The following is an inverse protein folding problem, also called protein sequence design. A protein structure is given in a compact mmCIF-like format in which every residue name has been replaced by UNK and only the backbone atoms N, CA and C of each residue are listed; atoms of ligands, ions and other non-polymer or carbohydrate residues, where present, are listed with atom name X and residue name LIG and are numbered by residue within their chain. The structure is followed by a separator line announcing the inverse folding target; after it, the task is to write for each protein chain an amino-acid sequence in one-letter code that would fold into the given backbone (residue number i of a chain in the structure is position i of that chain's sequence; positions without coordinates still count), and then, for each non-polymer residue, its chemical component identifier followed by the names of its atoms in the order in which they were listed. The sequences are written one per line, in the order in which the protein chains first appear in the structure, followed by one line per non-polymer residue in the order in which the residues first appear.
data_IF_559294053518
#
_entry.id   IF_559294053518
#
_cell.length_a   1.000
_cell.length_b   1.000
_cell.length_c   1.000
_cell.angle_alpha   90.00
_cell.angle_beta   90.00
_cell.angle_gamma   90.00
#
_symmetry.space_group_name_H-M   'P 1'
#
loop_
_entity.id
_entity.type
_entity.pdbx_description
1 polymer ?
#
# COMPACT_ATOMS: atom_id res chain seq x y z
N UNK A 1 1.40 4.72 -7.16
CA UNK A 1 1.73 3.06 -6.56
C UNK A 1 3.03 2.69 -6.64
N UNK A 2 3.29 1.91 -5.95
CA UNK A 2 4.92 1.18 -5.81
C UNK A 2 4.96 0.06 -7.38
N UNK A 3 5.96 -0.37 -7.83
CA UNK A 3 6.28 -1.56 -8.43
C UNK A 3 5.52 -1.44 -9.98
N UNK A 4 5.80 -0.13 -9.97
CA UNK A 4 5.12 0.63 -11.35
C UNK A 4 5.13 -0.41 -12.17
N UNK A 5 5.95 -1.45 -12.90
CA UNK A 5 6.31 -1.81 -13.82
C UNK A 5 5.65 -2.83 -14.15
N UNK A 6 4.77 -3.18 -12.83
CA UNK A 6 3.93 -4.65 -12.41
C UNK A 6 2.37 -3.96 -12.83
N UNK A 7 2.00 -2.98 -13.04
CA UNK A 7 0.55 -2.33 -12.75
C UNK A 7 -0.21 -2.38 -14.35
N UNK A 8 0.55 -2.33 -15.59
CA UNK A 8 -0.07 -1.83 -17.02
C UNK A 8 0.13 -2.64 -18.28
N UNK A 9 1.65 -3.05 -17.82
CA UNK A 9 1.80 -4.38 -19.28
C UNK A 9 1.35 -5.65 -18.79
N UNK A 10 0.62 -6.29 -19.86
CA UNK A 10 -0.01 -7.89 -19.09
C UNK A 10 1.24 -8.91 -19.26
N UNK A 11 2.48 -8.78 -19.76
CA UNK A 11 3.37 -9.26 -20.35
C UNK A 11 4.43 -9.11 -18.88
N UNK A 12 4.38 -7.96 -18.40
CA UNK A 12 5.30 -7.97 -17.36
C UNK A 12 5.93 -8.78 -16.33
N UNK A 13 5.30 -9.66 -15.48
CA UNK A 13 5.52 -11.20 -15.25
C UNK A 13 4.49 -12.06 -15.10
N UNK A 14 5.17 -13.17 -14.67
CA UNK A 14 4.71 -14.74 -14.78
C UNK A 14 2.93 -14.99 -14.70
N UNK A 15 2.19 -14.12 -13.60
CA UNK A 15 0.88 -13.78 -13.51
C UNK A 15 0.47 -12.85 -13.97
N UNK A 16 0.96 -11.53 -14.67
CA UNK A 16 0.46 -10.90 -16.02
C UNK A 16 0.78 -9.50 -15.08
N UNK A 17 -0.20 -8.54 -14.98
CA UNK A 17 -0.41 -7.21 -14.17
C UNK A 17 -1.42 -7.33 -13.42
N UNK A 18 -1.17 -5.82 -12.77
CA UNK A 18 -2.81 -5.43 -11.87
C UNK A 18 -4.04 -4.98 -12.85
N UNK A 19 -3.57 -4.64 -14.07
CA UNK A 19 -4.92 -4.26 -15.29
C UNK A 19 -5.90 -3.09 -14.65
N UNK A 20 -3.98 -2.17 -13.77
CA UNK A 20 -5.11 -0.98 -13.21
C UNK A 20 -6.03 -0.48 -14.76
N UNK A 21 -5.37 -0.32 -15.74
CA UNK A 21 -6.40 0.70 -16.91
C UNK A 21 -7.54 0.19 -16.79
N UNK A 22 -7.60 -1.02 -17.28
CA UNK A 22 -8.94 -1.60 -17.31
C UNK A 22 -9.54 -1.60 -15.80
N UNK A 23 -9.48 -1.61 -15.07
CA UNK A 23 -9.99 -1.16 -13.93
C UNK A 23 -10.54 0.37 -13.29
N UNK A 24 -9.84 1.08 -13.99
CA UNK A 24 -10.00 2.66 -13.97
C UNK A 24 -11.35 2.76 -15.46
N UNK A 25 -11.03 2.10 -16.36
CA UNK A 25 -12.41 2.16 -17.32
C UNK A 25 -13.32 1.92 -17.06
N UNK A 26 -13.27 0.73 -16.37
CA UNK A 26 -14.71 0.28 -15.78
C UNK A 26 -15.34 0.97 -15.22
N UNK A 27 -14.38 1.15 -13.80
CA UNK A 27 -14.87 2.14 -12.86
C UNK A 27 -15.87 3.48 -13.27
N UNK A 28 -14.93 4.14 -13.87
CA UNK A 28 -15.44 5.25 -15.15
C UNK A 28 -16.50 5.21 -15.57
N UNK A 29 -16.60 3.76 -16.73
CA UNK A 29 -18.12 3.82 -16.86
C UNK A 29 -19.30 3.52 -16.16
N UNK A 30 -18.82 3.00 -15.06
CA UNK A 30 -20.03 2.75 -14.47
C UNK A 30 -20.75 3.65 -13.36
N UNK A 31 -19.78 4.86 -13.11
CA UNK A 31 -19.47 5.50 -11.90
C UNK A 31 -19.59 7.12 -12.65
N UNK A 32 -18.78 7.41 -13.54
CA UNK A 32 -18.21 8.47 -14.27
C UNK A 32 -17.30 9.13 -13.70
N UNK A 33 -16.56 8.56 -12.54
CA UNK A 33 -15.19 8.18 -11.30
C UNK A 33 -14.08 7.97 -12.11
N UNK A 34 -13.44 8.34 -12.32
CA UNK A 34 -11.50 8.67 -12.72
C UNK A 34 -10.91 8.56 -12.06
N UNK A 35 -9.68 8.01 -11.75
CA UNK A 35 -8.15 8.29 -11.48
C UNK A 35 -7.13 8.83 -12.62
N UNK A 36 -5.82 9.24 -11.77
CA UNK A 36 -4.95 9.50 -12.60
C UNK A 36 -3.85 8.16 -11.93
N UNK A 37 -3.37 7.38 -12.09
CA UNK A 37 -2.11 5.95 -11.70
C UNK A 37 -0.95 6.57 -12.24
N UNK A 38 -0.39 6.79 -11.15
CA UNK A 38 1.17 7.18 -10.99
C UNK A 38 1.75 5.52 -10.76
N UNK A 39 2.43 4.80 -11.33
CA UNK A 39 2.98 3.90 -11.10
C UNK A 39 4.92 4.27 -10.98
N UNK A 40 5.16 3.76 -9.64
CA UNK A 40 7.07 4.16 -9.44
C UNK A 40 7.43 2.33 -9.98
N UNK A 41 8.72 2.41 -10.36
CA UNK A 41 9.52 1.32 -11.05
C UNK A 41 9.84 0.81 -9.93
N UNK A 42 10.09 -0.24 -9.36
CA UNK A 42 11.16 -0.47 -8.26
C UNK A 42 12.67 -0.59 -8.44
N UNK A 43 13.85 -0.94 -7.79
CA UNK A 43 15.05 -1.18 -8.43
C UNK A 43 15.35 -2.11 -8.27
N UNK A 44 14.53 -3.19 -8.97
CA UNK A 44 14.85 -4.69 -9.20
C UNK A 44 15.19 -5.76 -7.29
N UNK A 45 16.69 -5.83 -7.27
CA UNK A 45 17.33 -6.46 -6.27
C UNK A 45 17.51 -5.61 -4.92
N UNK A 46 17.41 -4.48 -5.45
CA UNK A 46 16.65 -3.46 -4.29
C UNK A 46 15.43 -2.63 -3.85
N UNK A 47 14.03 -3.19 -4.77
CA UNK A 47 13.02 -3.40 -3.99
C UNK A 47 12.77 -3.27 -3.09
N UNK A 48 13.01 -4.51 -1.97
CA UNK A 48 12.57 -4.43 -0.78
C UNK A 48 12.99 -3.49 0.27
N UNK A 49 14.65 -3.38 -0.01
CA UNK A 49 15.49 -2.44 0.67
C UNK A 49 14.53 -1.06 0.56
N UNK A 50 14.39 -0.23 -0.12
CA UNK A 50 13.74 0.46 -1.17
C UNK A 50 12.17 0.65 -0.26
N UNK A 51 11.89 -0.09 -0.20
CA UNK A 51 10.44 -0.14 0.32
C UNK A 51 10.03 -0.76 1.62
N UNK A 52 10.71 -0.62 2.60
CA UNK A 52 10.54 -0.99 3.97
C UNK A 52 11.54 0.15 5.23
N UNK A 53 10.55 0.88 5.26
CA UNK A 53 11.37 1.88 6.39
C UNK A 53 11.90 1.40 7.39
N UNK A 54 12.56 1.98 7.99
CA UNK A 54 14.16 1.58 8.63
C UNK A 54 13.21 1.89 10.29
N UNK A 55 12.82 2.89 10.73
CA UNK A 55 12.25 3.82 11.62
C UNK A 55 11.42 3.72 12.34
N UNK A 56 10.75 1.99 11.76
CA UNK A 56 9.42 1.41 12.67
C UNK A 56 10.19 0.12 13.75
N UNK A 57 11.27 0.16 13.67
CA UNK A 57 11.94 -1.16 14.54
C UNK A 57 12.68 -1.80 14.04
N UNK A 58 12.94 -3.33 14.66
CA UNK A 58 14.09 -3.91 14.26
C UNK A 58 13.63 -4.82 13.09
N UNK A 59 14.52 -5.73 11.88
CA UNK A 59 13.66 -6.29 10.92
C UNK A 59 13.71 -7.73 12.04
N UNK A 60 12.72 -8.31 11.28
CA UNK A 60 12.25 -9.44 11.65
C UNK A 60 12.66 -9.96 10.76
N UNK A 61 12.23 -11.82 10.67
CA UNK A 61 12.17 -12.50 9.10
C UNK A 61 13.70 -12.21 8.29
N UNK A 62 14.80 -11.77 8.69
CA UNK A 62 15.77 -11.41 7.81
C UNK A 62 16.19 -12.14 6.90
N UNK A 63 16.21 -13.85 6.99
CA UNK A 63 16.20 -14.56 6.10
C UNK A 63 15.52 -14.87 4.79
N UNK A 64 14.62 -14.34 4.58
CA UNK A 64 13.42 -13.68 3.64
C UNK A 64 13.60 -12.65 2.62
N UNK A 65 15.29 -12.04 3.23
CA UNK A 65 15.64 -11.03 2.07
C UNK A 65 16.66 -11.16 1.63
N UNK A 66 16.95 -10.72 0.38
CA UNK A 66 18.85 -10.83 0.08
C UNK A 66 19.55 -10.42 1.11
N UNK A 67 21.11 -10.85 0.41
CA UNK A 67 22.30 -10.41 1.34
C UNK A 67 22.83 -8.87 1.43
N UNK A 68 22.19 -8.49 0.31
CA UNK A 68 22.16 -6.98 0.20
C UNK A 68 20.87 -5.81 0.81
N UNK A 69 20.28 -6.83 1.62
CA UNK A 69 19.00 -5.66 1.97
C UNK A 69 19.47 -4.86 3.02
N UNK A 70 19.26 -3.51 2.55
CA UNK A 70 19.49 -2.71 3.73
C UNK A 70 18.05 -1.51 4.27
N UNK A 71 17.50 -1.78 4.70
CA UNK A 71 15.51 -0.63 4.79
C UNK A 71 16.66 0.86 4.54
N UNK A 72 15.57 1.51 3.48
CA UNK A 72 15.58 2.69 2.86
C UNK A 72 14.62 2.99 2.76
N UNK A 73 13.43 2.76 3.13
CA UNK A 73 12.13 3.15 3.22
C UNK A 73 11.89 4.99 2.92
N UNK A 74 12.51 5.53 4.02
CA UNK A 74 12.64 6.91 4.25
C UNK A 74 13.24 7.85 3.16
N UNK A 75 14.28 7.00 2.24
CA UNK A 75 14.63 7.21 1.13
C UNK A 75 13.42 7.41 0.13
N UNK A 76 12.82 6.46 -0.01
CA UNK A 76 11.70 6.48 -1.00
C UNK A 76 10.26 7.32 -0.32
N UNK A 77 10.17 7.44 0.82
CA UNK A 77 8.88 8.43 1.10
C UNK A 77 9.77 9.64 0.80
N UNK A 78 11.27 10.58 0.73
CA UNK A 78 11.47 11.39 0.32
C UNK A 78 11.50 11.65 -1.04
N UNK A 79 11.66 10.97 -1.69
CA UNK A 79 11.77 10.29 -3.32
C UNK A 79 9.99 10.94 -3.71
N UNK A 80 9.20 10.42 -2.84
CA UNK A 80 7.67 10.67 -3.45
C UNK A 80 7.38 11.74 -3.28
N UNK A 81 7.71 12.66 -2.15
CA UNK A 81 7.08 13.85 -1.51
C UNK A 81 7.68 14.70 -2.16
N UNK A 82 8.97 14.60 -2.44
CA UNK A 82 9.94 16.12 -2.65
C UNK A 82 9.83 15.72 -4.13
N UNK A 83 9.90 14.95 -5.31
CA UNK A 83 9.64 14.68 -6.22
C UNK A 83 8.62 14.18 -7.30
N UNK A 84 8.38 13.30 -6.52
CA UNK A 84 6.98 12.82 -7.77
C UNK A 84 5.60 13.10 -7.14
N UNK A 85 5.60 13.34 -6.64
CA UNK A 85 4.09 14.41 -6.05
C UNK A 85 3.95 15.81 -6.66
N UNK A 86 5.12 17.02 -6.59
CA UNK A 86 4.92 17.77 -7.13
C UNK A 86 5.53 18.05 -8.32
N UNK A 87 5.66 16.65 -9.06
CA UNK A 87 5.97 16.64 -10.25
C UNK A 87 4.68 16.83 -11.06
N UNK A 88 3.71 15.71 -10.19
CA UNK A 88 3.04 14.72 -11.05
C UNK A 88 1.75 16.39 -10.86
N UNK A 89 1.24 17.08 -9.68
CA UNK A 89 0.32 18.14 -9.32
C UNK A 89 0.81 19.12 -10.25
N UNK A 90 2.19 19.97 -10.62
CA UNK A 90 2.28 20.65 -11.75
C UNK A 90 2.21 20.31 -13.18
N UNK A 91 2.24 18.73 -13.50
CA UNK A 91 2.13 18.51 -15.02
C UNK A 91 1.11 18.46 -15.63
N UNK A 92 0.14 17.56 -14.45
CA UNK A 92 -1.36 17.10 -14.66
C UNK A 92 -2.13 17.75 -14.26
N UNK A 93 -3.73 17.91 -14.73
CA UNK A 93 -5.24 18.32 -13.95
C UNK A 93 -5.57 17.44 -13.03
N UNK A 94 -4.71 17.49 -11.90
CA UNK A 94 -5.19 16.49 -10.66
C UNK A 94 -5.75 17.43 -9.83
N UNK A 95 -6.49 16.96 -8.56
CA UNK A 95 -7.39 16.93 -7.60
C UNK A 95 -5.83 17.06 -6.61
N UNK A 96 -5.57 17.95 -5.59
CA UNK A 96 -4.50 18.27 -4.92
C UNK A 96 -4.86 18.20 -3.17
N UNK A 97 -6.45 17.73 -2.95
CA UNK A 97 -6.37 18.17 -1.35
C UNK A 97 -6.22 16.33 -1.14
N UNK A 98 -6.30 16.15 0.01
CA UNK A 98 -5.98 14.97 0.44
C UNK A 98 -6.73 13.56 0.54
N UNK A 99 -8.23 14.27 0.56
CA UNK A 99 -8.97 13.19 0.14
C UNK A 99 -8.90 12.11 -1.43
N UNK A 100 -8.40 13.36 -2.07
CA UNK A 100 -8.26 12.69 -3.65
C UNK A 100 -7.12 12.25 -3.95
N UNK A 101 -6.81 11.99 -2.77
CA UNK A 101 -5.03 11.37 -3.26
C UNK A 101 -4.50 10.07 -2.55
N UNK A 102 -4.28 9.07 -2.77
CA UNK A 102 -4.01 7.73 -2.46
C UNK A 102 -2.60 7.30 -3.00
N UNK A 103 -2.43 6.37 -1.72
CA UNK A 103 -0.80 5.79 -2.25
C UNK A 103 -1.23 4.38 -1.82
N UNK A 104 -0.86 3.34 -2.80
CA UNK A 104 -1.30 1.86 -2.90
C UNK A 104 -0.08 0.58 -3.24
N UNK A 105 0.39 -0.29 -2.74
CA UNK A 105 0.78 -1.24 -3.16
C UNK A 105 0.97 -2.44 -2.46
N UNK A 106 2.02 -3.21 -2.91
CA UNK A 106 1.59 -4.98 -2.80
C UNK A 106 2.85 -5.43 -2.03
N UNK A 107 2.92 -5.98 -0.62
CA UNK A 107 4.16 -6.75 0.12
C UNK A 107 4.71 -5.75 0.88
N UNK A 108 6.17 -5.51 0.21
CA UNK A 108 6.97 -4.89 0.81
C UNK A 108 6.11 -3.08 0.67
N UNK A 109 5.95 -3.27 -0.84
CA UNK A 109 5.09 -1.82 -1.15
C UNK A 109 3.63 -1.77 -0.71
N UNK A 110 3.30 -2.55 -0.17
CA UNK A 110 1.81 -2.39 0.62
C UNK A 110 2.51 -1.72 2.22
N UNK A 111 3.64 -2.22 2.99
CA UNK A 111 4.23 -2.37 3.85
C UNK A 111 4.16 -0.44 3.73
N UNK A 112 5.48 -0.47 2.58
CA UNK A 112 5.68 1.09 2.46
C UNK A 112 4.30 2.20 2.52
N UNK A 113 3.24 1.89 1.09
CA UNK A 113 1.97 2.49 1.08
C UNK A 113 1.33 2.92 2.72
N UNK A 114 1.37 1.78 3.42
CA UNK A 114 1.07 2.21 4.92
C UNK A 114 1.77 2.99 5.53
N UNK A 115 3.13 2.78 5.44
CA UNK A 115 4.31 3.92 6.22
C UNK A 115 3.76 5.23 5.54
N UNK A 116 3.57 5.36 4.47
CA UNK A 116 3.19 6.63 3.73
C UNK A 116 2.42 7.55 4.11
N UNK A 117 0.94 6.80 4.28
CA UNK A 117 -0.10 7.35 4.95
C UNK A 117 0.02 7.78 6.19
N UNK A 118 0.50 6.94 7.37
CA UNK A 118 1.12 7.34 9.01
C UNK A 118 1.57 8.79 8.74
N UNK A 119 3.16 8.81 7.80
CA UNK A 119 3.57 9.85 7.55
C UNK A 119 3.31 11.12 7.13
N UNK A 120 2.12 10.91 6.38
CA UNK A 120 1.86 11.95 5.27
C UNK A 120 0.83 11.97 5.52
N UNK A 121 -0.57 11.98 6.64
CA UNK A 121 -1.84 11.87 6.47
C UNK A 121 -2.19 13.17 6.53
N UNK A 122 -1.20 13.89 5.77
CA UNK A 122 -1.85 15.53 5.64
C UNK A 122 -1.76 15.60 4.14
N UNK A 123 -1.38 14.69 2.83
CA UNK A 123 -1.09 14.34 1.78
C UNK A 123 -2.17 13.00 1.55
N UNK A 124 -2.06 12.20 1.82
CA UNK A 124 -2.44 10.85 1.89
C UNK A 124 -4.14 10.92 2.55
N UNK A 125 -4.99 11.12 1.55
CA UNK A 125 -6.25 10.45 2.47
C UNK A 125 -7.09 8.96 2.17
N UNK A 126 -6.85 8.33 1.94
CA UNK A 126 -5.93 7.14 1.71
C UNK A 126 -5.36 6.41 1.14
N UNK A 127 -5.22 5.06 1.82
CA UNK A 127 -4.34 4.05 1.36
C UNK A 127 -4.65 2.28 1.56
N UNK A 128 -3.76 2.00 0.31
CA UNK A 128 -4.18 0.73 -0.13
C UNK A 128 -3.04 -0.79 0.34
N UNK A 129 -2.83 -1.08 1.33
CA UNK A 129 -1.96 -1.84 1.75
C UNK A 129 -2.05 -3.29 1.52
N UNK A 130 -1.98 -3.93 0.37
CA UNK A 130 -2.11 -5.20 -0.38
C UNK A 130 -1.14 -6.47 -0.12
N UNK A 131 -1.74 -7.44 0.86
CA UNK A 131 -1.03 -8.60 1.09
C UNK A 131 0.60 -7.69 1.90
N UNK A 132 0.05 -6.75 2.65
CA UNK A 132 1.09 -5.90 2.99
C UNK A 132 2.33 -6.59 4.00
N UNK A 133 3.39 -6.54 3.94
CA UNK A 133 4.78 -7.24 5.13
C UNK A 133 4.82 -6.58 6.27
N UNK A 134 4.04 -6.93 6.99
CA UNK A 134 3.40 -6.09 8.54
C UNK A 134 4.38 -7.07 9.06
N UNK A 135 4.93 -8.11 8.77
CA UNK A 135 5.85 -9.36 9.66
C UNK A 135 7.02 -8.99 9.75
N UNK A 136 7.55 -7.84 9.08
CA UNK A 136 8.60 -7.06 8.86
C UNK A 136 9.10 -6.68 10.28
N UNK A 137 8.23 -6.35 11.54
CA UNK A 137 8.51 -5.79 12.50
C UNK A 137 7.36 -6.56 13.72
N UNK A 138 7.78 -5.91 14.81
CA UNK A 138 6.97 -7.03 15.63
C UNK A 138 5.74 -6.43 16.32
N UNK A 139 5.11 -6.59 16.63
CA UNK A 139 3.20 -6.10 17.14
C UNK A 139 3.88 -4.41 18.23
N UNK A 140 4.80 -5.06 19.31
CA UNK A 140 5.56 -3.93 20.25
C UNK A 140 5.70 -2.56 19.23
N UNK A 141 6.63 -3.21 18.19
CA UNK A 141 7.27 -2.00 17.17
C UNK A 141 6.28 -0.99 16.83
N UNK A 142 4.96 -2.26 16.27
CA UNK A 142 3.75 -1.06 15.47
C UNK A 142 3.35 -0.57 16.75
N UNK A 143 3.25 -0.96 17.80
CA UNK A 143 2.19 -0.37 18.39
C UNK A 143 3.07 0.98 19.02
N UNK A 144 4.49 0.89 19.04
CA UNK A 144 5.07 2.05 19.56
C UNK A 144 5.30 3.41 18.45
N UNK A 145 4.89 2.81 17.16
CA UNK A 145 5.10 3.93 16.11
C UNK A 145 3.90 4.37 15.66
N UNK A 146 2.98 3.07 16.14
CA UNK A 146 1.67 3.89 15.73
C UNK A 146 0.91 5.01 16.85
N UNK A 147 1.26 5.05 18.49
CA UNK A 147 1.13 5.70 19.04
C UNK A 147 1.82 6.99 18.59
N UNK A 148 2.88 7.19 18.18
CA UNK A 148 3.56 8.47 17.70
C UNK A 148 2.87 8.87 16.59
N UNK A 149 1.98 8.22 15.55
CA UNK A 149 1.16 9.06 14.18
C UNK A 149 -0.13 9.03 14.67
N UNK A 150 -0.57 8.23 15.68
CA UNK A 150 -2.39 8.34 15.25
C UNK A 150 -2.66 9.49 16.20
N UNK A 151 -3.14 10.85 15.34
CA UNK A 151 -3.71 12.02 15.64
C UNK A 151 -5.19 12.03 15.17
N UNK A 152 -6.02 12.79 15.33
CA UNK A 152 -7.08 13.22 14.78
C UNK A 152 -8.03 13.43 13.00
N UNK A 153 -6.49 13.01 12.39
CA UNK A 153 -6.77 13.70 10.92
C UNK A 153 -5.92 12.45 10.17
N UNK A 154 -6.89 11.19 10.30
CA UNK A 154 -5.71 9.83 9.39
C UNK A 154 -6.62 9.70 8.37
N UNK A 155 -5.15 8.89 7.34
CA UNK A 155 -6.00 8.58 6.18
C UNK A 155 -7.10 7.20 6.58
N UNK A 156 -7.87 7.01 5.36
CA UNK A 156 -8.97 6.08 5.13
C UNK A 156 -8.09 4.49 5.36
N UNK A 157 -7.50 3.51 5.52
CA UNK A 157 -6.66 2.34 5.43
C UNK A 157 -7.73 1.21 4.81
N UNK A 158 -7.54 0.99 3.59
CA UNK A 158 -8.29 -0.61 2.90
C UNK A 158 -7.05 -2.13 2.76
N UNK A 159 -7.06 -2.70 4.02
CA UNK A 159 -6.31 -3.98 3.92
C UNK A 159 -6.88 -4.83 3.15
N UNK A 160 -5.90 -5.41 2.33
CA UNK A 160 -6.25 -7.30 1.67
C UNK A 160 -5.21 -7.88 1.88
N UNK A 161 -5.40 -9.15 2.25
CA UNK A 161 -4.44 -10.74 2.19
C UNK A 161 -5.04 -11.67 1.72
N UNK A 162 -4.53 -12.92 1.04
CA UNK A 162 -4.79 -13.98 0.72
C UNK A 162 -4.05 -15.12 1.89
N UNK A 163 -4.37 -16.25 1.87
CA UNK A 163 -3.70 -17.02 2.26
C UNK A 163 -3.61 -18.38 1.65
N UNK A 164 -3.25 -18.32 0.78
CA UNK A 164 -3.50 -19.86 -0.43
C UNK A 164 -2.20 -20.15 -0.57
N UNK A 165 -0.81 -19.87 0.22
CA UNK A 165 0.38 -19.93 0.00
C UNK A 165 1.32 -19.75 1.54
N UNK A 166 2.44 -20.50 1.90
CA UNK A 166 3.22 -20.13 2.96
C UNK A 166 3.49 -18.81 3.54
N UNK A 167 3.70 -17.64 2.83
CA UNK A 167 4.05 -16.76 2.74
C UNK A 167 2.79 -15.61 3.06
N UNK A 168 1.83 -15.70 2.40
CA UNK A 168 0.14 -15.30 2.43
C UNK A 168 -0.34 -15.67 3.97
N UNK A 169 -0.07 -16.70 4.45
CA UNK A 169 -0.47 -17.05 5.72
C UNK A 169 -0.04 -16.24 6.59
N UNK A 170 1.22 -15.76 6.70
CA UNK A 170 2.60 -15.28 7.39
C UNK A 170 1.92 -14.16 7.41
N UNK A 171 1.45 -13.34 6.43
CA UNK A 171 1.38 -11.76 6.20
C UNK A 171 -0.02 -11.93 6.53
N UNK A 172 -1.03 -12.76 6.52
CA UNK A 172 -2.26 -12.40 6.45
C UNK A 172 -2.44 -11.92 8.21
N UNK A 173 -1.82 -13.17 9.15
CA UNK A 173 -1.32 -12.95 10.45
C UNK A 173 -1.14 -11.59 10.73
N UNK A 174 -0.33 -11.39 10.26
CA UNK A 174 0.33 -10.00 10.57
C UNK A 174 -0.93 -8.69 10.48
N UNK A 175 -1.78 -9.15 8.83
CA UNK A 175 -2.32 -8.08 8.79
C UNK A 175 -3.94 -7.97 9.76
N UNK A 176 -4.05 -9.61 9.81
CA UNK A 176 -5.21 -9.08 11.15
C UNK A 176 -4.71 -8.90 12.59
N UNK A 177 -3.62 -8.80 12.86
CA UNK A 177 -2.79 -8.68 14.22
C UNK A 177 -2.80 -6.72 13.86
N UNK A 178 -2.64 -6.28 12.40
CA UNK A 178 -2.70 -4.69 12.42
C UNK A 178 -3.82 -4.11 12.53
N UNK A 179 -4.84 -5.30 11.99
CA UNK A 179 -6.29 -4.74 12.42
C UNK A 179 -7.19 -4.49 13.63
N UNK A 180 -6.28 -5.39 14.37
CA UNK A 180 -6.91 -5.43 16.15
C UNK A 180 -5.95 -4.23 16.54
N UNK A 181 -4.87 -4.07 15.98
CA UNK A 181 -3.90 -3.27 16.83
C UNK A 181 -4.59 -1.57 16.37
N UNK A 182 -5.01 -1.37 15.57
CA UNK A 182 -5.57 -0.23 15.04
C UNK A 182 -6.49 0.98 15.86
N UNK A 183 -7.69 -0.26 16.20
CA UNK A 183 -8.08 0.09 17.46
C UNK A 183 -7.83 0.74 18.75
N UNK A 184 -6.44 0.05 19.22
CA UNK A 184 -6.22 -0.33 20.27
C UNK A 184 -5.41 1.48 20.58
N UNK A 185 -5.03 1.38 19.34
CA UNK A 185 -3.92 3.00 19.22
C UNK A 185 -4.74 4.06 19.18
N UNK A 186 -6.08 4.06 19.01
CA UNK A 186 -7.38 4.65 19.25
C UNK A 186 -7.61 5.34 17.72
N UNK A 187 -6.84 4.41 16.56
CA UNK A 187 -7.56 4.69 15.23
C UNK A 187 -8.96 4.36 14.88
N UNK A 188 -9.98 5.57 14.18
CA UNK A 188 -11.45 5.00 14.72
C UNK A 188 -11.97 3.98 13.42
N UNK A 189 -12.67 3.21 14.03
CA UNK A 189 -13.40 1.97 13.24
C UNK A 189 -13.69 2.18 12.09
N UNK A 190 -14.33 3.31 11.65
CA UNK A 190 -15.26 3.48 10.56
C UNK A 190 -13.80 4.10 9.25
N UNK A 191 -12.70 4.04 9.36
CA UNK A 191 -11.73 4.33 8.96
C UNK A 191 -10.65 3.54 8.32
N UNK A 192 -11.06 2.50 8.87
CA UNK A 192 -9.85 1.20 7.82
C UNK A 192 -11.10 0.09 7.68
N UNK A 193 -10.74 -0.61 7.22
CA UNK A 193 -10.98 -2.13 6.59
C UNK A 193 -10.36 -3.25 5.99
N UNK A 194 -10.87 -4.19 6.52
CA UNK A 194 -9.60 -5.43 6.04
C UNK A 194 -10.62 -6.81 5.00
N UNK A 195 -9.84 -7.04 3.88
CA UNK A 195 -10.54 -8.14 3.28
C UNK A 195 -9.65 -9.34 2.95
N UNK A 196 -10.74 -10.56 3.63
CA UNK A 196 -9.52 -11.43 3.23
C UNK A 196 -9.97 -12.78 2.60
N UNK A 197 -9.25 -12.80 1.43
CA UNK A 197 -9.71 -14.27 0.83
C UNK A 197 -8.83 -15.56 0.74
N UNK A 198 -9.08 -16.41 1.25
CA UNK A 198 -8.86 -17.64 1.85
C UNK A 198 -7.70 -18.25 0.20
N UNK A 199 -8.48 -17.94 -0.94
CA UNK A 199 -8.07 -18.93 -1.89
C UNK A 199 -6.89 -18.15 -2.61
N UNK A 200 -6.57 -16.71 -2.59
CA UNK A 200 -5.47 -15.90 -3.60
C UNK A 200 -4.03 -16.09 -2.67
N UNK A 201 -3.23 -16.29 -3.88
CA UNK A 201 -1.86 -16.46 -2.92
C UNK A 201 -1.34 -15.09 -3.62
N UNK A 202 0.11 -14.75 -2.85
CA UNK A 202 1.02 -14.02 -3.28
C UNK A 202 1.49 -13.60 -4.62
N UNK A 203 0.90 -12.78 -5.25
CA UNK A 203 1.25 -12.54 -6.83
C UNK A 203 0.00 -11.19 -7.66
N UNK A 204 0.29 -10.86 -8.98
CA UNK A 204 -0.16 -9.84 -9.61
C UNK A 204 -1.77 -10.44 -9.74
N UNK A 205 -1.65 -11.82 -10.32
CA UNK A 205 -3.72 -12.48 -10.32
C UNK A 205 -4.11 -11.75 -9.11
N UNK A 206 -3.91 -12.25 -7.84
CA UNK A 206 -4.76 -11.86 -6.80
C UNK A 206 -5.21 -10.47 -6.40
N UNK A 207 -4.22 -9.17 -6.63
CA UNK A 207 -4.22 -8.30 -6.47
C UNK A 207 -4.65 -7.46 -7.59
N UNK A 208 -5.15 -7.94 -8.86
CA UNK A 208 -5.77 -7.55 -9.86
C UNK A 208 -6.84 -7.83 -9.53
N UNK A 209 -7.34 -8.82 -8.63
CA UNK A 209 -9.03 -9.49 -8.92
C UNK A 209 -9.53 -8.09 -7.49
N UNK A 210 -8.51 -7.82 -6.84
CA UNK A 210 -8.64 -7.19 -5.45
C UNK A 210 -9.08 -5.31 -5.60
N UNK A 211 -8.16 -5.08 -6.70
CA UNK A 211 -7.90 -3.79 -7.06
C UNK A 211 -9.22 -2.82 -7.91
N UNK A 212 -9.82 -3.37 -8.59
CA UNK A 212 -11.49 -2.57 -8.60
C UNK A 212 -11.80 -2.09 -7.65
N UNK A 213 -11.75 -2.99 -6.26
CA UNK A 213 -12.91 -3.02 -5.14
C UNK A 213 -11.94 -2.06 -4.64
N UNK A 214 -11.05 -1.88 -3.95
CA UNK A 214 -9.93 -0.63 -3.65
C UNK A 214 -10.33 0.45 -4.21
N UNK A 215 -10.06 0.57 -5.66
CA UNK A 215 -10.19 1.89 -6.66
C UNK A 215 -11.77 2.56 -6.56
N UNK A 216 -12.85 1.66 -6.54
CA UNK A 216 -14.45 1.84 -6.16
C UNK A 216 -14.42 2.39 -4.77
N UNK A 217 -13.97 2.06 -3.46
CA UNK A 217 -13.77 2.54 -2.10
C UNK A 217 -13.12 3.91 -2.11
N UNK A 218 -11.71 3.97 -2.45
CA UNK A 218 -10.91 5.35 -3.13
C UNK A 218 -11.94 6.47 -4.04
N UNK A 219 -12.42 5.57 -4.62
CA UNK A 219 -13.24 7.03 -5.29
C UNK A 219 -14.45 7.10 -5.15
N UNK A 220 -15.14 6.44 -4.29
CA UNK A 220 -16.30 6.77 -3.51
C UNK A 220 -16.23 7.88 -1.92
N UNK A 221 -14.99 7.52 -1.57
CA UNK A 221 -15.19 8.69 -0.42
C UNK A 221 -13.95 9.98 -0.98
N UNK A 222 -13.41 9.88 -1.86
CA UNK A 222 -13.49 10.93 -2.61
C UNK A 222 -14.08 12.40 -3.06
N UNK A 223 -15.27 11.93 -2.93
CA UNK A 223 -16.17 12.77 -3.55
C UNK A 223 -16.57 13.68 -2.50
#
# INVERSE_FOLDING_TARGET
MTDGQNLFDEESTEYGSWNVISAVENEQNNTGLSAVIVGIDNGNIYRDSELTPKCIGEIQHRDYFNDIFSPEGEVFDSFLTDTVIPYIENNFPVKKNKESVSVCGSSSGGLQAFFEGMEHSDKFGFVGALSPAFAVYTEDDWRAYLLSKVNGDMPYIYMYCGNADPLEEILMQSTEMMYDLLPEVGYPYDMFNEVLLFENAHNEKAWREIFPDFLHTFLDKAR
#
